data_IF_457146719585
#
_entry.id   IF_457146719585
#
_cell.length_a   1.000
_cell.length_b   1.000
_cell.length_c   1.000
_cell.angle_alpha   90.00
_cell.angle_beta   90.00
_cell.angle_gamma   90.00
#
_symmetry.space_group_name_H-M   'P 1'
#
loop_
_entity.id
_entity.type
_entity.pdbx_description
1 polymer ?
#
# COMPACT_ATOMS: atom_id res chain seq x y z
N UNK A 1 -3.26 14.96 32.20
CA UNK A 1 -2.57 13.83 32.80
C UNK A 1 -3.63 12.66 32.17
N UNK A 2 -3.76 12.47 31.21
CA UNK A 2 -4.72 11.44 30.54
C UNK A 2 -4.68 9.86 31.21
N UNK A 3 -4.84 9.86 32.32
CA UNK A 3 -5.21 8.55 33.40
C UNK A 3 -5.49 6.88 32.54
N UNK A 4 -5.22 6.65 31.52
CA UNK A 4 -6.41 5.31 31.12
C UNK A 4 -5.49 4.98 29.84
N UNK A 5 -4.07 5.25 29.87
CA UNK A 5 -3.18 4.39 28.82
C UNK A 5 -3.09 2.85 29.15
N UNK A 6 -3.12 1.96 28.38
CA UNK A 6 -3.29 0.31 28.60
C UNK A 6 -1.94 0.00 27.30
N UNK A 7 -1.23 -0.38 27.42
CA UNK A 7 0.07 -1.00 26.71
C UNK A 7 -0.58 -2.31 26.73
N UNK A 8 0.14 -3.29 25.54
CA UNK A 8 -0.41 -4.81 25.25
C UNK A 8 0.27 -5.32 24.58
N UNK A 9 1.44 -6.77 25.04
CA UNK A 9 2.28 -7.30 24.56
C UNK A 9 1.32 -8.07 23.20
N UNK A 10 1.38 -7.82 22.01
CA UNK A 10 0.43 -8.59 21.15
C UNK A 10 1.40 -9.62 20.54
N UNK A 11 2.53 -9.54 20.93
CA UNK A 11 3.95 -10.78 20.30
C UNK A 11 5.19 -11.04 20.53
N UNK A 12 5.75 -11.84 20.87
CA UNK A 12 6.72 -11.70 21.42
C UNK A 12 7.73 -12.71 20.50
N UNK A 13 8.82 -12.42 20.22
CA UNK A 13 9.55 -14.08 19.59
C UNK A 13 10.86 -13.60 19.28
N UNK A 14 11.56 -14.49 19.83
CA UNK A 14 12.96 -14.65 19.75
C UNK A 14 13.89 -14.86 18.69
N UNK A 15 14.30 -13.70 18.12
CA UNK A 15 14.90 -13.52 16.43
C UNK A 15 16.43 -13.61 16.71
N UNK A 16 17.31 -14.20 17.94
CA UNK A 16 18.84 -13.89 18.03
C UNK A 16 18.74 -14.74 16.88
N UNK A 17 18.75 -15.83 16.37
CA UNK A 17 19.15 -17.05 15.47
C UNK A 17 19.09 -16.59 13.57
N UNK A 18 18.71 -15.79 13.29
CA UNK A 18 17.86 -14.99 12.51
C UNK A 18 18.73 -13.76 11.83
N UNK A 19 19.91 -13.94 11.32
CA UNK A 19 21.05 -12.65 11.16
C UNK A 19 19.50 -11.31 10.04
N UNK A 20 19.89 -9.86 11.46
CA UNK A 20 19.35 -9.06 11.12
C UNK A 20 19.18 -8.20 9.57
N UNK A 21 18.19 -9.05 8.77
CA UNK A 21 18.30 -8.64 7.66
C UNK A 21 17.20 -7.87 7.24
N UNK A 22 17.03 -6.64 7.32
CA UNK A 22 15.87 -5.61 7.31
C UNK A 22 14.23 -6.45 6.71
N UNK A 23 15.06 -7.06 5.52
CA UNK A 23 14.03 -7.68 4.70
C UNK A 23 13.14 -8.73 5.55
N UNK A 24 13.93 -9.38 6.35
CA UNK A 24 13.30 -10.11 7.84
C UNK A 24 12.40 -9.84 8.08
N UNK A 25 12.85 -8.65 8.85
CA UNK A 25 11.67 -7.82 9.73
C UNK A 25 10.83 -7.31 9.21
N UNK A 26 10.70 -6.44 8.28
CA UNK A 26 9.69 -6.10 7.34
C UNK A 26 8.79 -7.37 7.19
N UNK A 27 9.15 -7.97 7.10
CA UNK A 27 8.20 -9.87 6.72
C UNK A 27 7.42 -9.72 8.18
N UNK A 28 7.96 -10.01 9.25
CA UNK A 28 7.11 -10.01 10.70
C UNK A 28 6.52 -9.09 10.79
N UNK A 29 6.79 -8.19 10.92
CA UNK A 29 6.09 -6.76 10.95
C UNK A 29 5.02 -6.75 10.23
N UNK A 30 5.19 -7.15 8.52
CA UNK A 30 3.93 -7.12 7.97
C UNK A 30 3.32 -8.25 8.20
N UNK A 31 3.54 -9.12 8.83
CA UNK A 31 2.43 -10.43 9.47
C UNK A 31 1.52 -10.09 10.50
N UNK A 32 2.37 -8.95 11.32
CA UNK A 32 1.59 -8.84 12.40
C UNK A 32 0.58 -7.15 12.55
N UNK A 33 0.64 -6.77 11.56
CA UNK A 33 -0.10 -5.39 10.75
C UNK A 33 -1.26 -6.43 9.78
N UNK A 34 -1.00 -7.24 9.40
CA UNK A 34 -2.10 -7.85 8.29
C UNK A 34 -3.04 -8.56 9.52
N UNK A 35 -2.48 -9.30 10.52
CA UNK A 35 -3.05 -9.90 11.61
C UNK A 35 -3.71 -8.79 12.49
N UNK A 36 -3.49 -7.87 12.71
CA UNK A 36 -3.99 -7.17 13.71
C UNK A 36 -5.11 -5.84 12.83
N UNK A 37 -5.04 -6.10 12.06
CA UNK A 37 -5.13 -4.76 10.73
C UNK A 37 -4.94 -3.56 10.35
N UNK A 38 -4.35 -3.29 9.47
CA UNK A 38 -3.85 -2.23 9.19
C UNK A 38 -4.19 -0.94 10.20
N UNK A 39 -5.80 -0.49 10.06
CA UNK A 39 -6.39 0.91 10.46
C UNK A 39 -5.92 0.46 11.79
N UNK A 40 -5.69 0.21 12.98
CA UNK A 40 -5.56 0.20 14.34
C UNK A 40 -4.20 0.92 14.23
N UNK A 41 -3.30 0.99 13.63
CA UNK A 41 -1.76 1.51 14.18
C UNK A 41 -1.80 3.12 13.60
N UNK A 42 -1.65 4.34 14.43
CA UNK A 42 -1.31 5.45 14.15
C UNK A 42 0.19 5.75 14.28
N UNK A 43 1.26 4.71 14.34
CA UNK A 43 2.59 5.01 14.85
C UNK A 43 3.27 3.82 14.97
N UNK A 44 4.12 3.53 13.92
CA UNK A 44 5.32 2.18 13.96
C UNK A 44 6.53 2.90 14.54
N UNK A 45 6.84 2.07 15.46
CA UNK A 45 8.14 2.39 16.62
C UNK A 45 8.91 1.46 15.92
N UNK A 46 10.01 1.23 15.47
CA UNK A 46 11.68 0.08 15.58
C UNK A 46 12.85 1.40 16.03
N UNK A 47 13.57 0.66 16.80
CA UNK A 47 14.85 0.89 17.38
C UNK A 47 15.48 0.78 15.64
N UNK A 48 15.24 0.56 14.55
CA UNK A 48 16.13 0.05 13.68
C UNK A 48 15.02 1.20 12.36
N UNK A 49 15.50 2.29 12.17
CA UNK A 49 14.83 3.63 11.64
C UNK A 49 14.58 3.19 10.23
N UNK A 50 16.06 2.20 9.04
CA UNK A 50 15.30 2.26 8.12
C UNK A 50 14.35 1.29 7.93
N UNK A 51 14.12 0.49 8.50
CA UNK A 51 12.76 -0.90 8.98
C UNK A 51 11.40 -0.10 9.15
N UNK A 52 11.46 0.43 9.70
CA UNK A 52 10.38 1.91 9.64
C UNK A 52 10.05 2.78 8.52
N UNK A 53 11.44 3.45 7.88
CA UNK A 53 10.84 3.83 6.88
C UNK A 53 10.46 2.98 5.38
N UNK A 54 10.54 1.83 5.52
CA UNK A 54 10.41 0.99 4.14
C UNK A 54 8.99 0.58 4.07
N UNK A 55 8.63 0.26 5.39
CA UNK A 55 7.01 0.51 5.97
C UNK A 55 6.29 1.33 5.29
N UNK A 56 6.39 2.39 5.89
CA UNK A 56 5.79 3.47 6.12
C UNK A 56 5.85 3.99 4.25
N UNK A 57 6.98 3.71 3.14
CA UNK A 57 6.79 4.28 2.05
C UNK A 57 5.76 3.28 1.52
N UNK A 58 5.96 2.17 1.78
CA UNK A 58 5.09 0.96 0.79
C UNK A 58 3.61 1.43 1.06
N UNK A 59 3.33 1.88 2.30
CA UNK A 59 1.91 1.86 3.05
C UNK A 59 1.75 3.79 2.20
N UNK A 60 2.30 4.18 2.42
CA UNK A 60 2.21 5.53 1.34
C UNK A 60 1.86 5.23 -0.16
N UNK A 61 2.60 4.77 -0.45
CA UNK A 61 2.39 4.56 -2.13
C UNK A 61 1.09 3.60 -2.32
N UNK A 62 0.63 2.94 -1.81
CA UNK A 62 -0.74 1.88 -1.88
C UNK A 62 -1.54 2.92 -1.63
N UNK A 63 -1.53 3.82 -0.72
CA UNK A 63 -2.82 4.77 -0.45
C UNK A 63 -3.06 6.18 -1.49
N UNK A 64 -1.39 6.27 -1.70
CA UNK A 64 -2.29 7.25 -3.02
C UNK A 64 -2.36 6.45 -4.34
N UNK A 65 -1.86 5.26 -4.56
CA UNK A 65 -2.40 4.88 -5.66
C UNK A 65 -4.17 4.49 -5.66
N UNK A 66 -4.81 4.00 -4.55
CA UNK A 66 -6.12 4.10 -4.29
C UNK A 66 -6.60 5.24 -4.61
N UNK A 67 -6.06 6.69 -4.28
CA UNK A 67 -6.82 7.87 -4.53
C UNK A 67 -6.94 7.95 -5.74
N UNK A 68 -5.53 8.22 -6.44
CA UNK A 68 -5.49 8.07 -8.07
C UNK A 68 -6.73 7.28 -8.79
N UNK A 69 -7.21 5.82 -8.02
CA UNK A 69 -7.94 5.34 -8.69
C UNK A 69 -9.32 5.40 -8.45
N UNK A 70 -9.63 5.84 -7.45
CA UNK A 70 -11.13 6.33 -6.65
C UNK A 70 -11.67 7.97 -7.89
N UNK A 71 -10.40 8.66 -7.62
CA UNK A 71 -10.56 10.34 -8.49
C UNK A 71 -10.91 9.60 -10.03
N UNK A 72 -10.04 8.69 -10.79
CA UNK A 72 -10.63 8.19 -12.31
C UNK A 72 -12.29 7.75 -12.24
N UNK A 73 -12.02 6.78 -11.52
CA UNK A 73 -13.54 5.99 -11.30
C UNK A 73 -14.82 6.64 -11.03
N UNK A 74 -14.58 7.91 -10.13
CA UNK A 74 -15.54 8.29 -9.90
C UNK A 74 -15.94 9.79 -10.50
N UNK A 75 -14.93 10.55 -11.48
CA UNK A 75 -15.16 11.60 -12.46
C UNK A 75 -15.65 10.38 -14.08
N UNK A 76 -16.38 10.61 -14.44
CA UNK A 76 -16.96 10.57 -15.92
C UNK A 76 -16.20 10.79 -16.92
N UNK A 77 -15.51 12.17 -17.00
CA UNK A 77 -14.81 12.92 -18.06
C UNK A 77 -13.26 12.16 -17.94
N UNK A 78 -12.64 12.40 -16.77
CA UNK A 78 -11.52 11.76 -17.02
C UNK A 78 -11.12 9.81 -16.68
N UNK A 79 -12.15 9.44 -16.16
CA UNK A 79 -12.21 8.08 -16.84
C UNK A 79 -12.55 7.81 -18.60
N UNK A 80 -12.91 8.45 -18.97
CA UNK A 80 -13.26 8.45 -20.75
C UNK A 80 -12.36 8.82 -21.58
N UNK A 81 -11.32 10.19 -21.02
CA UNK A 81 -9.78 10.31 -21.55
C UNK A 81 -8.91 9.22 -20.68
N UNK A 82 -8.54 8.98 -19.93
CA UNK A 82 -7.91 7.57 -19.48
C UNK A 82 -8.04 6.41 -20.61
N UNK A 83 -9.31 5.96 -20.47
CA UNK A 83 -9.29 4.86 -21.95
C UNK A 83 -9.33 5.44 -23.20
N UNK A 84 -9.18 6.50 -23.87
CA UNK A 84 -9.07 7.19 -24.69
C UNK A 84 -7.65 7.38 -24.82
N UNK A 85 -6.14 6.90 -23.83
CA UNK A 85 -5.33 7.35 -23.69
C UNK A 85 -4.24 5.63 -23.71
N UNK A 86 -5.45 4.87 -23.03
CA UNK A 86 -5.17 3.36 -22.83
C UNK A 86 -5.30 2.88 -24.97
N UNK A 87 -6.05 3.18 -25.19
CA UNK A 87 -6.25 2.69 -26.28
C UNK A 87 -5.21 3.03 -27.51
N UNK A 88 -4.97 4.22 -27.38
CA UNK A 88 -4.19 5.22 -28.44
C UNK A 88 -2.88 4.65 -28.36
N UNK A 89 -2.94 4.67 -26.96
CA UNK A 89 -1.35 3.71 -26.99
C UNK A 89 -1.32 2.21 -26.66
N UNK A 90 -1.97 1.68 -27.03
CA UNK A 90 -2.45 -0.22 -27.22
C UNK A 90 -1.71 -1.06 -26.02
N UNK A 91 -1.82 -0.11 -24.38
CA UNK A 91 -1.83 -0.53 -23.20
C UNK A 91 -2.73 -2.16 -23.06
N UNK A 92 -1.99 -2.96 -23.30
CA UNK A 92 -3.04 -4.40 -23.04
C UNK A 92 -3.03 -4.34 -21.48
N UNK A 93 -4.46 -5.10 -21.34
CA UNK A 93 -5.08 -5.48 -20.05
C UNK A 93 -6.14 -4.72 -19.64
N UNK A 94 -6.64 -5.02 -18.19
CA UNK A 94 -7.86 -3.97 -17.47
C UNK A 94 -7.11 -3.04 -16.88
N UNK A 95 -8.44 -1.36 -16.87
CA UNK A 95 -8.15 -0.22 -16.19
C UNK A 95 -7.39 -0.67 -14.88
N UNK A 96 -7.98 0.81 -14.50
CA UNK A 96 -7.41 0.34 -13.00
C UNK A 96 -8.21 0.34 -11.57
N UNK A 97 -7.36 -0.70 -10.91
CA UNK A 97 -7.57 -1.42 -9.59
C UNK A 97 -7.95 -0.89 -8.30
N UNK A 98 -8.66 -1.09 -8.03
CA UNK A 98 -9.39 -0.42 -6.82
C UNK A 98 -8.86 -1.22 -5.30
N UNK A 99 -8.04 -0.87 -4.40
CA UNK A 99 -7.96 -1.28 -3.40
C UNK A 99 -8.63 -1.80 -2.21
N UNK A 100 -8.92 -2.62 -1.85
CA UNK A 100 -10.13 -3.19 -0.71
C UNK A 100 -9.17 -4.09 0.28
N UNK A 101 -9.22 -3.45 1.53
CA UNK A 101 -8.35 -3.45 2.46
C UNK A 101 -9.08 -4.96 3.24
N UNK A 102 -9.89 -5.69 2.82
CA UNK A 102 -10.18 -7.42 3.42
C UNK A 102 -9.65 -8.18 2.34
N UNK A 103 -8.78 -7.49 1.48
CA UNK A 103 -8.33 -8.57 0.46
C UNK A 103 -6.91 -8.45 -0.16
N UNK A 104 -6.25 -9.12 0.12
CA UNK A 104 -4.46 -8.88 0.23
C UNK A 104 -4.02 -8.62 -0.83
N UNK A 105 -4.32 -9.29 -2.27
CA UNK A 105 -4.36 -9.38 -3.77
C UNK A 105 -4.40 -8.32 -4.29
N UNK A 106 -5.26 -7.29 -3.99
CA UNK A 106 -6.13 -6.00 -4.28
C UNK A 106 -5.05 -5.06 -3.81
N UNK A 107 -4.09 -5.43 -3.30
CA UNK A 107 -2.91 -4.15 -2.95
C UNK A 107 -2.34 -4.16 -4.28
N UNK A 108 -1.61 -5.56 -4.56
CA UNK A 108 -0.78 -5.90 -5.88
C UNK A 108 -1.24 -5.08 -7.00
N UNK A 109 -2.71 -5.97 -7.12
CA UNK A 109 -3.05 -5.47 -8.19
C UNK A 109 -3.57 -4.18 -8.60
N UNK A 110 -4.28 -3.11 -7.26
CA UNK A 110 -3.98 -1.41 -7.55
C UNK A 110 -2.44 -1.13 -7.88
N UNK A 111 -1.56 -1.68 -7.07
CA UNK A 111 0.03 -0.72 -7.39
C UNK A 111 -0.12 -0.61 -9.03
N UNK A 112 0.09 -2.62 -9.57
CA UNK A 112 0.41 -2.92 -10.30
C UNK A 112 -0.67 -2.36 -11.51
N UNK A 113 -1.15 -2.16 -11.62
CA UNK A 113 -2.25 -1.05 -12.70
C UNK A 113 -2.14 0.20 -12.42
N UNK A 114 -1.54 0.69 -11.56
CA UNK A 114 -1.15 2.23 -11.61
C UNK A 114 -0.06 2.11 -12.73
N UNK A 115 0.99 1.47 -12.19
CA UNK A 115 2.19 1.21 -12.85
C UNK A 115 2.55 0.85 -14.23
N UNK A 116 1.30 0.30 -14.61
CA UNK A 116 1.58 -0.07 -16.18
C UNK A 116 0.75 0.72 -17.14
N UNK A 117 -0.07 1.83 -16.01
CA UNK A 117 -0.72 2.64 -16.76
C UNK A 117 0.15 4.10 -16.84
N UNK A 118 1.55 4.27 -16.64
CA UNK A 118 1.46 5.39 -16.49
C UNK A 118 1.92 6.09 -17.55
N UNK A 119 2.46 5.51 -18.54
CA UNK A 119 2.24 6.13 -19.73
C UNK A 119 0.96 7.20 -20.46
N UNK A 120 0.20 6.19 -20.02
CA UNK A 120 -1.40 6.79 -20.10
C UNK A 120 -1.60 7.83 -19.20
N UNK A 121 -1.64 7.73 -18.08
CA UNK A 121 -1.64 8.22 -16.95
C UNK A 121 -1.00 9.85 -16.63
N UNK A 122 0.31 9.89 -17.31
CA UNK A 122 1.27 11.00 -17.72
C UNK A 122 0.60 11.76 -18.95
N UNK A 123 -0.05 11.11 -19.72
CA UNK A 123 -0.93 12.02 -20.69
C UNK A 123 -2.08 12.77 -21.06
N UNK A 124 -2.37 12.61 -19.51
CA UNK A 124 -3.83 12.43 -19.15
C UNK A 124 -4.01 13.62 -17.47
N UNK A 125 -2.98 13.13 -17.17
CA UNK A 125 -2.39 14.38 -16.00
C UNK A 125 -1.55 15.31 -15.89
#
# INVERSE_FOLDING_TARGET
MTGSRKEYLLSLEDLSNIRHTGKHLSNVIKKVINKVRAKKFVAIVSDNSSNVAAAYEVKYIVRCANILTKYFKNSTLESSWLNKAIKSKNIAGRGLKTYIETRWTTVHECTSSVYRLKDALQHVC
#
